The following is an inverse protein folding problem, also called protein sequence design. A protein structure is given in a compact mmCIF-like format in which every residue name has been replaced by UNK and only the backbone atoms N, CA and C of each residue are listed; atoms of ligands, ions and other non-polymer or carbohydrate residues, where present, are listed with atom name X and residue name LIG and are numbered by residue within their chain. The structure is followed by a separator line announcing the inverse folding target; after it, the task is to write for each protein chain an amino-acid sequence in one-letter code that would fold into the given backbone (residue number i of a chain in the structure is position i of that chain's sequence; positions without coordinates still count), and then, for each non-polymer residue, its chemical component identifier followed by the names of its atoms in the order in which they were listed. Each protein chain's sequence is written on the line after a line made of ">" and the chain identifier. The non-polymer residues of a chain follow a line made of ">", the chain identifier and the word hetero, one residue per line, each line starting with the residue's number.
data_IF_571502605282
#
_entry.id   IF_571502605282
#
_cell.length_a   1.000
_cell.length_b   1.000
_cell.length_c   1.000
_cell.angle_alpha   90.00
_cell.angle_beta   90.00
_cell.angle_gamma   90.00
#
_symmetry.space_group_name_H-M   'P 1'
#
loop_
_entity.id
_entity.type
_entity.pdbx_description
1 polymer ?
#
# COMPACT_ATOMS: atom_id res chain seq x y z
N UNK A 1 14.28 -6.09 4.67
CA UNK A 1 13.24 -6.04 5.43
C UNK A 1 12.99 -7.14 6.05
N UNK A 2 12.96 -6.94 7.47
CA UNK A 2 12.35 -7.99 8.44
C UNK A 2 10.81 -7.39 9.27
N UNK A 3 10.39 -8.08 9.70
CA UNK A 3 8.54 -7.59 10.63
C UNK A 3 9.36 -6.90 11.71
N UNK A 4 9.04 -5.44 11.31
CA UNK A 4 9.00 -4.45 12.34
C UNK A 4 9.68 -3.18 11.66
N UNK A 5 10.42 -3.32 10.44
CA UNK A 5 11.18 -2.22 10.40
C UNK A 5 10.23 -1.03 9.38
N UNK A 6 10.76 -0.20 9.61
CA UNK A 6 9.98 1.29 9.51
C UNK A 6 10.45 1.35 7.69
N UNK A 7 9.67 1.71 6.80
CA UNK A 7 9.97 2.29 5.30
C UNK A 7 9.79 3.05 4.94
N UNK A 8 10.38 4.00 4.53
CA UNK A 8 9.71 5.41 3.62
C UNK A 8 9.47 4.70 1.97
N UNK A 9 8.92 5.47 1.70
CA UNK A 9 7.84 5.52 0.63
C UNK A 9 7.83 6.51 -0.04
N UNK A 10 8.37 6.29 -1.60
CA UNK A 10 8.40 7.67 -2.34
C UNK A 10 8.24 7.45 -3.50
N UNK A 11 7.30 8.84 -4.50
CA UNK A 11 7.05 8.11 -5.60
C UNK A 11 8.10 7.69 -6.87
N UNK A 12 7.27 6.75 -7.48
CA UNK A 12 8.63 5.95 -8.43
C UNK A 12 9.46 4.83 -7.72
N UNK A 13 9.02 4.56 -6.75
CA UNK A 13 9.66 3.27 -6.06
C UNK A 13 8.52 2.03 -6.13
N UNK A 14 9.63 0.91 -6.14
CA UNK A 14 8.40 -0.29 -5.72
C UNK A 14 8.78 -0.47 -4.26
N UNK A 15 7.48 -0.95 -3.73
CA UNK A 15 7.01 -1.62 -2.17
C UNK A 15 7.72 -2.74 -2.23
N UNK A 16 8.97 -2.28 -1.41
CA UNK A 16 10.21 -3.42 -0.86
C UNK A 16 8.99 -4.86 -0.40
N UNK A 17 8.50 -4.95 0.72
CA UNK A 17 7.50 -5.77 1.60
C UNK A 17 6.30 -5.25 2.09
N UNK A 18 5.95 -6.15 2.43
CA UNK A 18 3.95 -6.10 2.59
C UNK A 18 4.33 -5.34 3.92
N UNK A 19 3.36 -4.12 3.58
CA UNK A 19 3.64 -3.61 4.91
C UNK A 19 2.05 -2.73 5.48
N UNK A 20 2.12 -2.81 6.83
CA UNK A 20 1.02 -1.69 7.33
C UNK A 20 1.71 -0.11 7.36
N UNK A 21 0.66 1.27 7.15
CA UNK A 21 1.20 2.19 6.79
C UNK A 21 0.51 2.86 8.47
N UNK A 22 1.86 3.54 8.57
CA UNK A 22 1.44 3.90 9.72
C UNK A 22 1.46 5.94 9.22
N UNK A 23 1.81 6.59 8.54
CA UNK A 23 1.47 7.76 8.00
C UNK A 23 2.22 7.97 6.31
N UNK A 24 1.18 9.22 5.78
CA UNK A 24 1.11 8.79 4.41
C UNK A 24 0.60 10.46 4.15
N UNK A 25 0.48 11.32 3.14
CA UNK A 25 0.59 12.22 2.43
C UNK A 25 0.09 12.08 0.78
N UNK A 26 -1.29 12.00 0.75
CA UNK A 26 -1.38 11.97 -0.40
C UNK A 26 -0.44 10.54 -1.64
N UNK A 27 -0.67 9.71 -0.45
CA UNK A 27 -0.05 8.13 -1.50
C UNK A 27 -1.11 7.70 -2.11
N UNK A 28 -0.73 7.35 -3.04
CA UNK A 28 -0.99 6.96 -4.25
C UNK A 28 -0.10 5.79 -4.51
N UNK A 29 -0.51 4.18 -4.67
CA UNK A 29 0.41 3.15 -5.24
C UNK A 29 -0.73 2.33 -6.48
N UNK A 30 -0.16 1.89 -7.44
CA UNK A 30 -0.27 1.17 -8.30
C UNK A 30 -0.52 -0.01 -8.29
N UNK A 31 -1.34 -1.10 -8.05
CA UNK A 31 -1.77 -2.08 -7.36
C UNK A 31 -2.04 -3.34 -8.57
N UNK A 32 -1.60 -2.81 -10.07
CA UNK A 32 -2.05 -4.10 -11.09
C UNK A 32 -1.19 -5.38 -11.03
N UNK A 33 -0.11 -5.71 -10.43
CA UNK A 33 0.13 -6.80 -10.12
C UNK A 33 -0.55 -7.57 -9.42
N UNK A 34 -1.39 -6.92 -8.31
CA UNK A 34 -2.11 -7.69 -7.27
C UNK A 34 -4.00 -7.71 -7.83
N UNK A 35 -4.34 -6.88 -8.29
CA UNK A 35 -5.36 -6.37 -8.48
C UNK A 35 -5.76 -6.57 -10.01
N UNK A 36 -4.89 -6.99 -10.76
CA UNK A 36 -5.17 -6.71 -12.30
C UNK A 36 -5.43 -5.18 -13.08
N UNK A 37 -6.13 -4.18 -11.63
CA UNK A 37 -6.18 -3.03 -12.63
C UNK A 37 -5.35 -1.92 -12.67
N UNK A 38 -5.10 -1.17 -13.23
CA UNK A 38 -3.82 -0.05 -13.76
C UNK A 38 -4.01 1.13 -13.21
N UNK A 39 -5.38 1.72 -12.54
CA UNK A 39 -5.16 2.67 -11.79
C UNK A 39 -4.75 2.46 -10.46
N UNK A 40 -4.17 3.97 -10.28
CA UNK A 40 -3.49 4.12 -8.80
C UNK A 40 -4.59 4.38 -7.74
N UNK A 41 -4.73 3.54 -6.72
CA UNK A 41 -5.30 3.50 -5.55
C UNK A 41 -4.57 4.48 -4.30
N UNK A 42 -5.60 5.43 -4.07
CA UNK A 42 -5.41 6.22 -3.25
C UNK A 42 -5.38 5.65 -1.48
N UNK A 43 -4.08 5.60 -0.77
CA UNK A 43 -3.91 4.97 0.68
C UNK A 43 -4.47 5.77 1.88
N UNK A 44 -5.00 5.53 3.20
CA UNK A 44 -5.31 5.98 3.70
C UNK A 44 -4.98 5.23 5.40
N UNK A 45 -3.56 6.05 5.61
CA UNK A 45 -3.24 5.01 6.95
C UNK A 45 -3.60 4.50 7.98
N UNK A 46 -4.54 6.25 8.90
CA UNK A 46 -5.12 5.58 9.45
C UNK A 46 -6.77 5.48 9.70
N UNK A 47 -7.37 4.71 8.15
CA UNK A 47 -8.56 4.07 8.10
C UNK A 47 -8.47 3.04 8.91
N UNK A 48 -9.22 2.27 9.63
CA UNK A 48 -10.09 1.47 10.42
C UNK A 48 -10.98 0.36 9.36
N UNK A 49 -10.32 -0.85 9.35
CA UNK A 49 -10.87 -1.57 8.21
C UNK A 49 -11.46 -3.12 8.97
N UNK A 50 -12.54 -3.64 8.66
CA UNK A 50 -12.82 -4.82 9.26
C UNK A 50 -11.71 -5.96 8.81
N UNK A 51 -11.51 -6.74 10.11
CA UNK A 51 -10.86 -8.16 9.50
C UNK A 51 -10.75 -8.79 7.97
N UNK A 52 -12.49 -8.38 7.57
CA UNK A 52 -12.69 -9.71 6.66
C UNK A 52 -12.92 -8.32 5.22
N UNK A 53 -12.45 -7.37 5.53
CA UNK A 53 -12.21 -6.69 4.35
C UNK A 53 -11.38 -7.17 3.14
N UNK A 54 -12.41 -7.08 2.12
CA UNK A 54 -11.36 -8.00 0.98
C UNK A 54 -10.26 -7.16 0.36
N UNK A 55 -9.50 -7.61 -0.17
CA UNK A 55 -8.03 -7.46 -0.27
C UNK A 55 -8.14 -5.98 -1.40
N UNK A 56 -9.15 -5.91 -2.22
CA UNK A 56 -8.42 -4.92 -2.94
C UNK A 56 -9.18 -3.35 -2.14
N UNK A 57 -10.15 -3.56 -1.00
CA UNK A 57 -10.31 -2.55 -0.71
C UNK A 57 -9.48 -2.44 0.74
N UNK A 58 -8.58 -2.94 0.78
CA UNK A 58 -7.34 -2.82 1.95
C UNK A 58 -6.57 -1.37 1.68
N UNK A 59 -7.10 -0.10 1.70
CA UNK A 59 -6.17 0.74 1.15
C UNK A 59 -5.39 1.58 2.42
N UNK A 60 -4.93 0.93 3.27
CA UNK A 60 -4.55 0.86 4.81
C UNK A 60 -3.17 0.39 5.04
N UNK A 61 -3.09 -0.23 3.88
CA UNK A 61 -1.65 -1.14 3.74
C UNK A 61 -1.01 -0.99 2.20
N UNK A 62 0.15 -1.46 2.01
CA UNK A 62 0.86 -2.03 0.46
C UNK A 62 1.58 -2.95 0.68
N UNK A 63 1.72 -3.58 -0.50
CA UNK A 63 2.09 -4.88 -0.52
C UNK A 63 3.07 -4.97 -1.56
N UNK A 64 4.37 -6.09 -1.83
CA UNK A 64 5.31 -5.80 -1.97
C UNK A 64 5.39 -6.29 -3.88
N UNK A 65 5.89 -5.38 -4.54
CA UNK A 65 6.16 -5.86 -6.11
C UNK A 65 5.30 -4.54 -6.65
N UNK A 66 4.12 -4.16 -6.05
CA UNK A 66 3.79 -2.31 -6.26
C UNK A 66 3.94 -1.00 -6.23
N UNK A 67 4.24 -0.22 -6.99
CA UNK A 67 4.20 0.62 -7.32
C UNK A 67 4.05 2.02 -6.78
N UNK A 68 4.72 2.79 -6.31
CA UNK A 68 4.35 4.14 -5.55
C UNK A 68 4.24 5.24 -6.35
N UNK A 69 3.34 5.81 -6.67
CA UNK A 69 2.55 6.80 -7.90
C UNK A 69 2.67 8.39 -7.25
#
# INVERSE_FOLDING_TARGET
>A
LVPGDIMLLEAGVQVAADGRLIEESNLQVRESALTGEAHAVSKEAKLELDEDTALGDRINVVYQGTEVV
#
